data_IF_993873441755
#
_entry.id   IF_993873441755
#
_cell.length_a   1.000
_cell.length_b   1.000
_cell.length_c   1.000
_cell.angle_alpha   90.00
_cell.angle_beta   90.00
_cell.angle_gamma   90.00
#
_symmetry.space_group_name_H-M   'P 1'
#
loop_
_entity.id
_entity.type
_entity.pdbx_description
1 polymer ?
#
# COMPACT_ATOMS: atom_id res chain seq x y z
N UNK A 1 -2.94 6.53 7.09
CA UNK A 1 -4.02 6.18 6.91
C UNK A 1 -4.53 5.39 8.22
N UNK A 2 -5.77 5.80 8.87
CA UNK A 2 -5.97 5.37 10.09
C UNK A 2 -6.92 4.42 10.12
N UNK A 3 -6.50 2.58 10.72
CA UNK A 3 -7.42 2.01 10.77
C UNK A 3 -8.38 1.97 12.21
N UNK A 4 -9.61 2.13 11.90
CA UNK A 4 -11.02 2.34 13.17
C UNK A 4 -11.42 1.03 12.83
N UNK A 5 -11.57 0.86 14.15
CA UNK A 5 -12.15 -0.41 14.64
C UNK A 5 -14.07 -0.19 14.64
N UNK A 6 -15.13 -0.92 14.29
CA UNK A 6 -16.26 -0.38 13.67
C UNK A 6 -17.00 -0.32 15.02
N UNK A 7 -16.22 -1.31 15.77
CA UNK A 7 -17.46 -1.84 16.99
C UNK A 7 -18.01 -2.97 16.68
N UNK A 8 -18.83 -3.64 17.58
CA UNK A 8 -19.59 -5.23 17.64
C UNK A 8 -20.93 -4.65 16.97
N UNK A 9 -21.44 -3.36 17.07
CA UNK A 9 -22.65 -3.65 16.18
C UNK A 9 -22.39 -3.28 14.61
N UNK A 10 -21.32 -2.62 14.10
CA UNK A 10 -21.51 -2.43 13.00
C UNK A 10 -20.81 -3.41 11.94
N UNK A 11 -19.54 -4.49 13.06
CA UNK A 11 -18.75 -5.19 12.32
C UNK A 11 -19.03 -6.25 11.86
N UNK A 12 -20.50 -7.02 12.23
CA UNK A 12 -21.29 -7.72 11.00
C UNK A 12 -22.34 -7.28 10.03
N UNK A 13 -22.24 -6.18 10.05
CA UNK A 13 -23.00 -5.18 8.86
C UNK A 13 -21.81 -4.90 8.38
N UNK A 14 -20.85 -4.36 8.16
CA UNK A 14 -19.84 -4.08 6.98
C UNK A 14 -19.35 -5.74 6.52
N UNK A 15 -19.37 -6.68 7.38
CA UNK A 15 -18.74 -8.16 6.98
C UNK A 15 -19.33 -8.25 5.68
N UNK A 16 -21.16 -8.15 5.90
CA UNK A 16 -21.79 -8.32 5.19
C UNK A 16 -21.87 -8.04 3.77
N UNK A 17 -21.60 -6.35 3.69
CA UNK A 17 -21.22 -5.89 2.60
C UNK A 17 -20.39 -5.95 2.35
N UNK A 18 -19.08 -6.61 2.56
CA UNK A 18 -17.80 -7.14 1.85
C UNK A 18 -18.10 -8.63 1.79
N UNK A 19 -18.57 -9.06 2.01
CA UNK A 19 -18.95 -10.73 1.36
C UNK A 19 -20.11 -10.43 0.43
N UNK A 20 -21.25 -9.40 -0.01
CA UNK A 20 -21.73 -9.26 -1.35
C UNK A 20 -20.53 -9.05 -2.42
N UNK A 21 -20.03 -7.77 -1.87
CA UNK A 21 -19.02 -7.64 -3.37
C UNK A 21 -17.70 -8.60 -3.41
N UNK A 22 -17.78 -9.65 -2.14
CA UNK A 22 -16.68 -10.73 -2.64
C UNK A 22 -17.67 -11.80 -3.88
N UNK A 23 -18.68 -11.90 -2.96
CA UNK A 23 -19.54 -13.01 -3.78
C UNK A 23 -19.99 -12.35 -5.46
N UNK A 24 -20.14 -11.28 -5.81
CA UNK A 24 -19.87 -10.46 -7.21
C UNK A 24 -18.93 -10.32 -8.04
N UNK A 25 -17.84 -11.03 -7.63
CA UNK A 25 -16.69 -11.27 -8.61
C UNK A 25 -17.19 -12.29 -9.92
N UNK A 26 -16.88 -12.15 -10.69
CA UNK A 26 -17.50 -12.82 -11.91
C UNK A 26 -17.21 -14.57 -12.17
N UNK A 27 -15.70 -15.06 -11.03
CA UNK A 27 -16.03 -16.61 -10.70
C UNK A 27 -16.89 -16.87 -9.17
N UNK A 28 -17.52 -15.88 -8.45
CA UNK A 28 -18.38 -15.92 -7.36
C UNK A 28 -16.89 -15.86 -6.22
N UNK A 29 -17.30 -16.23 -5.10
CA UNK A 29 -16.51 -16.33 -4.00
C UNK A 29 -15.13 -16.89 -3.83
N UNK A 30 -14.14 -16.20 -4.66
CA UNK A 30 -12.63 -17.17 -4.74
C UNK A 30 -12.21 -17.27 -3.34
N UNK A 31 -11.29 -18.17 -3.02
CA UNK A 31 -10.01 -18.15 -2.28
C UNK A 31 -9.33 -17.08 -1.63
N UNK A 32 -8.79 -16.13 -2.31
CA UNK A 32 -8.35 -14.83 -1.83
C UNK A 32 -9.22 -13.80 -1.32
N UNK A 33 -10.54 -13.86 -1.75
CA UNK A 33 -11.15 -13.12 -1.32
C UNK A 33 -11.63 -13.60 0.51
N UNK A 34 -12.06 -15.04 0.30
CA UNK A 34 -12.39 -15.43 1.40
C UNK A 34 -11.61 -15.21 2.74
N UNK A 35 -10.07 -15.24 2.08
CA UNK A 35 -8.73 -15.50 3.12
C UNK A 35 -8.51 -14.20 3.43
N UNK A 36 -9.04 -12.98 3.02
CA UNK A 36 -8.74 -11.22 3.38
C UNK A 36 -10.27 -11.18 4.07
N UNK A 37 -11.32 -12.03 3.86
CA UNK A 37 -12.88 -11.53 4.46
C UNK A 37 -12.20 -12.06 6.12
N UNK A 38 -11.70 -13.37 6.31
CA UNK A 38 -11.11 -13.83 7.39
C UNK A 38 -10.08 -13.07 8.52
N UNK A 39 -9.29 -12.35 7.33
CA UNK A 39 -8.24 -11.44 7.71
C UNK A 39 -9.30 -10.48 8.57
N UNK A 40 -9.72 -9.60 7.91
CA UNK A 40 -10.68 -8.54 8.52
C UNK A 40 -11.42 -9.26 9.79
N UNK A 41 -12.13 -10.02 9.81
CA UNK A 41 -12.52 -10.21 10.68
C UNK A 41 -11.78 -10.79 11.75
N UNK A 42 -10.43 -11.48 12.15
CA UNK A 42 -9.40 -11.59 12.84
C UNK A 42 -8.63 -10.14 13.46
N UNK A 43 -8.69 -9.98 12.30
CA UNK A 43 -7.19 -8.44 12.64
C UNK A 43 -7.89 -6.94 12.70
N UNK A 44 -9.46 -6.87 12.43
CA UNK A 44 -9.77 -5.54 12.66
C UNK A 44 -11.35 -5.19 13.59
N UNK A 45 -12.30 -6.58 12.50
CA UNK A 45 -13.70 -6.51 12.94
C UNK A 45 -13.57 -6.87 14.34
N UNK A 46 -12.78 -8.31 14.82
CA UNK A 46 -12.85 -9.19 16.17
C UNK A 46 -13.98 -10.03 16.08
N UNK A 47 -14.24 -10.02 14.93
CA UNK A 47 -15.57 -11.52 14.87
C UNK A 47 -15.16 -12.98 14.52
N UNK A 48 -16.63 -13.70 14.40
CA UNK A 48 -16.21 -15.10 14.01
C UNK A 48 -17.72 -15.29 13.83
N UNK A 49 -17.61 -14.76 12.41
CA UNK A 49 -18.99 -14.89 11.91
C UNK A 49 -18.86 -16.10 10.61
N UNK A 50 -19.92 -16.84 10.20
CA UNK A 50 -19.70 -17.57 8.98
C UNK A 50 -19.94 -17.06 7.57
N UNK A 51 -19.19 -16.77 6.98
CA UNK A 51 -19.10 -15.47 5.82
C UNK A 51 -20.11 -16.56 4.44
N UNK A 52 -20.52 -17.81 4.85
CA UNK A 52 -21.20 -18.66 3.34
C UNK A 52 -22.61 -18.27 4.28
N UNK A 53 -23.01 -18.04 5.44
CA UNK A 53 -24.41 -17.59 5.94
C UNK A 53 -25.02 -16.57 6.12
N UNK A 54 -23.84 -15.61 5.87
CA UNK A 54 -24.18 -14.06 6.30
C UNK A 54 -25.48 -13.57 5.27
N UNK A 55 -26.28 -12.89 5.71
CA UNK A 55 -27.56 -12.79 5.08
C UNK A 55 -26.96 -11.19 4.42
N UNK A 56 -27.86 -11.28 3.29
CA UNK A 56 -27.18 -10.02 2.24
C UNK A 56 -27.71 -8.78 3.19
N UNK A 57 -27.50 -7.06 2.80
CA UNK A 57 -27.48 -5.90 3.21
C UNK A 57 -27.86 -5.20 2.52
N UNK A 58 -28.51 -4.07 2.84
CA UNK A 58 -28.88 -3.59 1.27
C UNK A 58 -28.03 -1.69 1.53
N UNK A 59 -27.86 -1.29 0.65
CA UNK A 59 -26.82 -0.20 0.79
C UNK A 59 -27.75 1.23 1.63
N UNK A 60 -29.08 1.17 1.65
CA UNK A 60 -29.37 1.79 2.44
C UNK A 60 -30.01 1.13 4.18
N UNK A 61 -29.83 0.05 4.37
CA UNK A 61 -29.52 -0.44 6.03
C UNK A 61 -28.51 -0.30 5.97
N UNK A 62 -27.42 -0.61 5.23
CA UNK A 62 -26.21 -0.20 6.16
C UNK A 62 -25.96 1.23 6.41
N UNK A 63 -26.57 2.25 5.88
CA UNK A 63 -26.39 3.46 5.77
C UNK A 63 -26.86 3.88 7.29
N UNK A 64 -27.97 3.34 7.37
CA UNK A 64 -28.75 3.57 8.62
C UNK A 64 -27.64 3.32 10.04
N UNK A 65 -26.71 2.57 9.37
CA UNK A 65 -25.77 2.28 10.85
C UNK A 65 -24.48 2.83 10.93
N UNK A 66 -24.38 3.41 10.28
CA UNK A 66 -22.71 4.13 9.76
C UNK A 66 -22.84 5.83 10.23
N UNK A 67 -22.75 5.97 10.96
CA UNK A 67 -23.14 7.31 11.24
C UNK A 67 -21.39 8.62 11.26
N UNK A 68 -20.32 7.60 11.14
CA UNK A 68 -18.71 8.27 11.21
C UNK A 68 -18.50 7.94 9.51
N UNK A 69 -18.00 9.03 8.97
CA UNK A 69 -17.76 8.93 7.93
C UNK A 69 -16.28 8.75 7.24
N UNK A 70 -15.69 8.47 8.40
CA UNK A 70 -14.59 7.99 8.49
C UNK A 70 -14.00 6.57 8.41
N UNK A 71 -15.37 5.92 8.96
CA UNK A 71 -15.44 4.20 9.17
C UNK A 71 -16.32 4.43 7.99
N UNK A 72 -17.26 4.93 7.28
CA UNK A 72 -17.91 4.54 5.99
C UNK A 72 -16.84 4.82 5.01
N UNK A 73 -15.76 5.66 4.70
CA UNK A 73 -14.68 5.67 3.71
C UNK A 73 -14.27 4.30 4.02
N UNK A 74 -13.52 4.31 5.17
CA UNK A 74 -12.57 3.07 5.52
C UNK A 74 -13.23 1.75 4.76
N UNK A 75 -14.42 1.76 4.86
CA UNK A 75 -15.24 0.79 4.45
C UNK A 75 -15.69 0.04 2.87
N UNK A 76 -15.59 1.27 2.14
CA UNK A 76 -15.89 1.65 0.90
C UNK A 76 -14.28 1.46 0.16
N UNK A 77 -12.97 1.73 0.69
CA UNK A 77 -11.75 1.17 0.81
C UNK A 77 -11.21 -0.27 0.91
N UNK A 78 -12.13 -0.72 2.16
CA UNK A 78 -12.07 -2.03 2.26
C UNK A 78 -12.36 -3.24 0.86
N UNK A 79 -13.70 -2.47 0.89
CA UNK A 79 -14.69 -3.37 -0.04
C UNK A 79 -13.77 -2.79 -1.99
N UNK A 80 -12.79 -1.67 -2.24
CA UNK A 80 -12.01 -1.97 -3.21
C UNK A 80 -10.78 -2.76 -3.29
N UNK A 81 -10.33 -3.08 -2.68
CA UNK A 81 -9.44 -4.09 -2.25
C UNK A 81 -9.83 -5.80 -2.20
N UNK A 82 -10.81 -5.33 -1.46
CA UNK A 82 -12.05 -7.11 -1.88
C UNK A 82 -12.15 -7.32 -3.21
N UNK A 83 -12.70 -6.17 -3.73
CA UNK A 83 -13.06 -6.50 -5.14
C UNK A 83 -11.60 -6.37 -6.32
N UNK A 84 -10.60 -6.52 -5.97
CA UNK A 84 -9.17 -6.49 -6.44
C UNK A 84 -8.37 -7.99 -6.13
N UNK A 85 -8.77 -8.71 -4.94
CA UNK A 85 -8.21 -9.84 -3.89
C UNK A 85 -8.11 -10.74 -5.08
N UNK A 86 -9.14 -11.06 -6.11
CA UNK A 86 -8.81 -12.60 -6.86
C UNK A 86 -8.90 -11.95 -8.61
N UNK A 87 -8.00 -11.21 -8.99
CA UNK A 87 -8.33 -10.58 -10.21
C UNK A 87 -8.78 -9.00 -10.26
N UNK A 88 -9.02 -8.49 -11.40
CA UNK A 88 -9.51 -7.33 -11.80
C UNK A 88 -10.85 -7.28 -11.39
N UNK A 89 -11.03 -6.07 -11.03
CA UNK A 89 -12.71 -6.17 -10.62
C UNK A 89 -13.43 -6.17 -11.85
N UNK A 90 -15.14 -7.14 -11.12
CA UNK A 90 -16.06 -7.01 -12.16
C UNK A 90 -16.80 -5.91 -12.33
N UNK A 91 -17.76 -5.55 -13.12
CA UNK A 91 -18.45 -4.62 -13.06
C UNK A 91 -19.46 -4.88 -12.23
N UNK A 92 -20.38 -5.92 -11.64
CA UNK A 92 -21.09 -6.33 -10.98
C UNK A 92 -20.57 -5.70 -9.22
N UNK A 93 -19.25 -6.16 -8.79
CA UNK A 93 -18.72 -5.43 -7.86
C UNK A 93 -18.32 -3.76 -7.81
N UNK A 94 -18.12 -2.86 -8.99
CA UNK A 94 -17.80 -1.93 -9.29
C UNK A 94 -19.26 -1.31 -8.90
N UNK A 95 -20.50 -1.68 -9.63
CA UNK A 95 -21.80 -1.02 -9.82
C UNK A 95 -22.08 -1.53 -7.79
N UNK A 96 -22.07 -2.55 -7.42
CA UNK A 96 -22.06 -2.72 -5.96
C UNK A 96 -21.26 -1.82 -4.99
N UNK A 97 -19.96 -1.73 -5.58
CA UNK A 97 -19.16 -0.43 -4.44
C UNK A 97 -19.68 0.67 -4.56
N UNK A 98 -20.06 1.35 -5.82
CA UNK A 98 -20.64 2.21 -6.33
C UNK A 98 -22.01 2.60 -5.02
N UNK A 99 -22.67 1.63 -5.38
CA UNK A 99 -24.54 1.64 -4.44
C UNK A 99 -24.35 1.79 -2.80
N UNK A 100 -22.98 1.27 -2.42
CA UNK A 100 -22.49 1.32 -1.18
C UNK A 100 -22.21 2.84 -0.66
N UNK A 101 -21.48 3.29 -1.73
CA UNK A 101 -20.67 4.63 -1.66
C UNK A 101 -21.87 5.68 -1.77
N UNK A 102 -22.90 5.94 -2.59
CA UNK A 102 -24.11 6.43 -2.90
C UNK A 102 -24.84 6.30 -1.33
N UNK A 103 -25.26 5.22 -1.05
CA UNK A 103 -25.98 5.35 -0.16
C UNK A 103 -24.89 5.82 1.24
N UNK A 104 -23.82 5.87 1.82
CA UNK A 104 -22.78 5.99 2.34
C UNK A 104 -22.76 7.83 2.65
N UNK A 105 -22.95 8.52 1.40
CA UNK A 105 -22.69 9.67 1.19
C UNK A 105 -20.97 10.05 1.40
N UNK A 106 -20.24 8.86 0.99
CA UNK A 106 -18.51 8.59 0.65
C UNK A 106 -18.10 9.12 -0.77
N UNK A 107 -17.49 9.94 -1.34
CA UNK A 107 -16.96 10.53 -2.26
C UNK A 107 -15.10 9.98 -1.85
N UNK A 108 -15.31 8.42 -2.66
CA UNK A 108 -14.08 8.10 -2.58
C UNK A 108 -13.62 7.45 -3.83
N UNK A 109 -12.13 8.43 -3.76
CA UNK A 109 -11.75 8.64 -5.83
C UNK A 109 -10.81 7.22 -6.39
N UNK A 110 -11.34 6.13 -5.19
CA UNK A 110 -10.60 4.57 -6.04
C UNK A 110 -11.64 3.98 -5.67
N UNK A 111 -13.05 4.68 -5.59
CA UNK A 111 -13.93 4.40 -6.12
C UNK A 111 -14.19 3.77 -7.78
N UNK A 112 -13.63 4.81 -8.68
CA UNK A 112 -13.69 6.11 -10.08
C UNK A 112 -12.72 5.16 -10.48
N UNK A 113 -11.46 4.79 -9.52
CA UNK A 113 -10.51 3.51 -10.45
C UNK A 113 -10.95 2.42 -10.28
N UNK A 114 -12.08 2.03 -10.06
CA UNK A 114 -12.04 0.70 -10.01
C UNK A 114 -13.06 0.44 -11.14
N UNK A 115 -13.97 1.45 -11.14
CA UNK A 115 -14.99 1.36 -12.50
C UNK A 115 -14.57 1.76 -13.86
N UNK A 116 -13.57 2.28 -13.86
CA UNK A 116 -12.79 2.81 -15.23
C UNK A 116 -12.05 1.50 -15.44
N UNK A 117 -11.71 0.96 -14.53
CA UNK A 117 -10.94 -0.58 -14.71
C UNK A 117 -12.02 -1.58 -15.44
N UNK A 118 -13.29 -2.07 -14.73
CA UNK A 118 -14.24 -2.61 -14.85
C UNK A 118 -14.53 -2.40 -16.58
N UNK A 119 -14.60 -1.18 -16.77
CA UNK A 119 -15.68 -1.17 -17.84
C UNK A 119 -14.31 -1.07 -18.80
N UNK A 120 -13.02 -1.02 -18.80
CA UNK A 120 -11.39 -1.40 -19.78
C UNK A 120 -11.35 -0.20 -20.17
N UNK A 121 -11.40 1.07 -19.24
CA UNK A 121 -11.27 2.75 -19.55
C UNK A 121 -9.96 2.79 -19.18
N UNK A 122 -8.81 2.16 -19.29
CA UNK A 122 -7.26 2.08 -19.17
C UNK A 122 -6.52 3.49 -18.95
N UNK A 123 -6.77 4.30 -19.95
CA UNK A 123 -6.45 5.31 -20.41
C UNK A 123 -6.91 5.75 -18.98
N UNK A 124 -8.24 5.63 -18.15
CA UNK A 124 -8.73 6.87 -17.61
C UNK A 124 -8.51 6.86 -16.03
N UNK A 125 -8.38 5.02 -16.30
CA UNK A 125 -7.59 4.39 -14.92
C UNK A 125 -6.81 4.71 -14.42
N UNK A 126 -5.30 4.38 -15.15
CA UNK A 126 -3.74 4.95 -14.81
C UNK A 126 -4.14 6.75 -14.72
N UNK A 127 -4.84 7.19 -15.46
CA UNK A 127 -4.52 8.82 -15.34
C UNK A 127 -4.71 9.26 -14.05
N UNK A 128 -5.99 8.60 -13.07
CA UNK A 128 -6.37 9.14 -12.15
C UNK A 128 -5.73 8.06 -10.77
N UNK A 129 -5.21 6.81 -11.07
CA UNK A 129 -4.23 6.04 -10.61
C UNK A 129 -3.19 6.91 -10.12
N UNK A 130 -2.54 7.27 -11.43
CA UNK A 130 -1.16 7.79 -10.99
C UNK A 130 -2.03 9.39 -10.29
N UNK A 131 -2.07 10.13 -10.67
CA UNK A 131 -2.16 11.24 -10.18
C UNK A 131 -2.66 11.26 -8.74
N UNK A 132 -2.81 9.86 -7.50
CA UNK A 132 -2.84 10.17 -6.93
C UNK A 132 -1.78 9.27 -6.01
N UNK A 133 -0.95 8.37 -6.94
CA UNK A 133 0.03 7.29 -6.36
C UNK A 133 1.22 8.42 -5.62
N UNK A 134 1.63 7.24 -4.76
CA UNK A 134 3.09 8.09 -4.04
C UNK A 134 4.19 8.37 -5.59
N UNK A 135 4.45 7.85 -6.54
CA UNK A 135 5.06 8.12 -7.77
C UNK A 135 5.36 10.06 -7.43
N UNK A 136 4.02 10.51 -6.84
CA UNK A 136 3.66 12.32 -7.27
C UNK A 136 4.92 12.57 -5.59
N UNK A 137 4.79 12.06 -4.66
CA UNK A 137 5.75 11.91 -3.44
C UNK A 137 7.32 11.85 -4.19
N UNK A 138 7.45 10.86 -4.78
CA UNK A 138 8.99 10.44 -5.62
C UNK A 138 9.39 11.65 -5.84
N UNK A 139 8.79 12.16 -6.75
CA UNK A 139 9.12 13.04 -7.75
C UNK A 139 8.97 14.75 -6.92
N UNK A 140 8.28 14.92 -5.58
CA UNK A 140 8.04 15.97 -5.12
C UNK A 140 9.53 15.94 -4.52
N UNK A 141 9.91 14.65 -3.48
CA UNK A 141 10.99 14.52 -2.97
C UNK A 141 11.80 15.08 -3.65
N UNK A 142 12.55 14.02 -4.69
CA UNK A 142 13.46 14.38 -5.75
C UNK A 142 13.78 16.03 -6.11
N UNK A 143 12.32 16.66 -6.58
CA UNK A 143 12.47 18.22 -7.11
C UNK A 143 13.13 18.50 -6.15
N UNK A 144 12.92 18.49 -4.43
CA UNK A 144 13.23 19.10 -4.00
C UNK A 144 14.63 19.09 -3.02
N UNK A 145 14.93 18.10 -2.93
CA UNK A 145 16.50 17.23 -2.80
C UNK A 145 17.80 17.73 -3.24
N UNK A 146 17.12 17.84 -4.68
CA UNK A 146 17.99 17.59 -5.86
C UNK A 146 18.06 18.38 -6.96
N UNK A 147 17.90 19.68 -6.20
CA UNK A 147 17.88 21.18 -7.63
C UNK A 147 17.10 21.62 -7.98
N UNK A 148 15.58 20.76 -8.02
CA UNK A 148 14.75 21.44 -8.55
C UNK A 148 14.33 20.64 -9.58
N UNK A 149 13.88 20.90 -10.75
CA UNK A 149 13.59 20.47 -12.38
C UNK A 149 14.51 19.53 -12.86
N UNK A 150 15.59 20.28 -12.50
CA UNK A 150 17.07 19.13 -13.23
C UNK A 150 17.48 18.14 -12.30
N UNK A 151 16.86 18.15 -11.31
CA UNK A 151 17.17 16.65 -10.27
C UNK A 151 16.04 15.98 -10.59
N UNK A 152 14.80 16.18 -11.23
CA UNK A 152 14.01 15.21 -11.65
C UNK A 152 14.60 14.72 -12.67
N UNK A 153 14.90 15.31 -13.84
CA UNK A 153 15.19 15.10 -15.27
C UNK A 153 16.22 14.25 -15.12
N UNK A 154 17.10 14.53 -14.40
CA UNK A 154 18.59 13.59 -13.67
C UNK A 154 18.15 12.79 -13.26
N UNK A 155 16.97 12.63 -12.38
CA UNK A 155 16.43 10.73 -11.84
C UNK A 155 16.19 10.06 -13.29
N UNK A 156 15.22 10.88 -13.41
CA UNK A 156 14.12 10.00 -14.28
C UNK A 156 15.38 9.80 -16.02
N UNK A 157 16.71 9.97 -15.89
CA UNK A 157 17.47 9.87 -17.05
C UNK A 157 18.38 8.36 -16.43
N UNK A 158 18.76 8.56 -15.15
CA UNK A 158 19.42 7.78 -14.33
C UNK A 158 18.75 5.92 -13.85
N UNK A 159 17.38 6.21 -14.11
CA UNK A 159 16.45 5.66 -13.56
C UNK A 159 16.40 4.30 -15.30
N UNK A 160 16.49 5.16 -16.39
CA UNK A 160 16.43 5.25 -17.87
C UNK A 160 17.81 4.53 -18.00
N UNK A 161 18.87 4.54 -17.39
CA UNK A 161 20.21 4.04 -17.29
C UNK A 161 21.16 4.60 -18.38
N UNK A 162 20.54 5.96 -18.40
CA UNK A 162 21.07 7.11 -19.39
C UNK A 162 22.26 7.70 -19.03
N UNK A 163 22.19 8.01 -17.79
CA UNK A 163 23.28 8.92 -16.87
C UNK A 163 23.64 8.60 -15.48
N UNK A 164 24.39 8.71 -15.35
CA UNK A 164 24.93 8.42 -13.39
C UNK A 164 25.69 9.97 -13.15
N UNK A 165 25.10 9.80 -11.52
CA UNK A 165 25.81 10.52 -10.62
C UNK A 165 26.39 10.12 -9.55
N UNK A 166 28.10 10.10 -9.57
CA UNK A 166 29.29 9.50 -9.36
C UNK A 166 28.89 10.17 -7.63
N UNK A 167 28.91 11.16 -7.57
CA UNK A 167 29.03 11.81 -6.58
C UNK A 167 27.84 10.84 -5.04
N UNK A 168 26.87 11.51 -5.56
CA UNK A 168 25.73 10.54 -5.14
C UNK A 168 26.22 8.88 -4.76
N UNK A 169 25.75 8.51 -6.07
CA UNK A 169 26.15 6.78 -5.48
C UNK A 169 27.65 6.48 -4.75
N UNK A 170 28.68 7.75 -4.68
CA UNK A 170 29.73 7.48 -4.00
C UNK A 170 28.88 7.63 -2.02
N UNK A 171 28.58 7.99 -2.26
CA UNK A 171 27.32 8.38 -0.30
C UNK A 171 26.57 7.33 -0.15
N UNK A 172 26.15 6.59 -1.18
CA UNK A 172 25.57 5.31 -1.12
C UNK A 172 26.37 4.03 -0.50
N UNK A 173 27.58 4.08 -1.29
CA UNK A 173 28.59 2.83 -1.09
C UNK A 173 29.38 3.24 0.19
N UNK A 174 29.52 4.63 0.82
CA UNK A 174 29.73 5.02 1.74
C UNK A 174 29.65 4.20 3.16
N UNK A 175 28.32 4.01 2.73
CA UNK A 175 27.38 3.16 3.65
C UNK A 175 27.57 2.28 4.15
N UNK A 176 28.49 1.34 3.32
CA UNK A 176 28.57 -0.44 3.44
C UNK A 176 30.05 0.13 4.73
N UNK A 177 30.69 0.77 4.86
CA UNK A 177 31.67 1.48 5.80
C UNK A 177 30.79 1.42 7.03
N UNK A 178 29.89 1.70 7.34
CA UNK A 178 29.08 2.07 8.73
C UNK A 178 29.36 0.97 9.78
N UNK A 179 28.58 1.20 10.93
CA UNK A 179 28.70 -0.10 12.05
C UNK A 179 27.68 -0.98 11.42
N UNK A 180 27.50 -2.18 11.70
CA UNK A 180 26.36 -3.23 11.15
C UNK A 180 24.99 -2.61 11.79
N UNK A 181 25.33 -2.53 12.88
CA UNK A 181 23.90 -2.26 13.93
C UNK A 181 23.42 -0.86 13.01
N UNK A 182 23.92 0.34 12.38
CA UNK A 182 23.19 1.18 11.80
C UNK A 182 22.54 0.97 10.61
N UNK A 183 21.21 1.97 10.45
CA UNK A 183 20.39 1.85 9.38
C UNK A 183 21.13 2.10 7.98
N UNK A 184 21.96 3.01 7.71
CA UNK A 184 22.89 3.08 6.70
C UNK A 184 23.76 2.10 6.16
N UNK A 185 24.45 1.20 7.50
CA UNK A 185 24.71 -0.26 6.93
C UNK A 185 23.45 -1.54 6.65
N UNK A 186 22.30 -1.65 6.89
CA UNK A 186 21.49 -1.91 6.93
C UNK A 186 20.70 -2.08 4.65
N UNK A 187 20.93 -0.37 5.09
CA UNK A 187 20.48 0.38 3.89
C UNK A 187 21.52 -0.29 2.68
N UNK A 188 22.62 -0.22 2.64
CA UNK A 188 23.50 -0.51 1.76
C UNK A 188 23.11 -2.35 1.73
N UNK A 189 23.26 -2.69 2.41
CA UNK A 189 23.18 -4.90 2.43
C UNK A 189 21.74 -4.60 1.69
N UNK A 190 20.45 -4.28 1.77
CA UNK A 190 19.15 -3.88 0.97
C UNK A 190 19.28 -3.91 -0.22
N UNK A 191 20.06 -2.54 -0.70
CA UNK A 191 20.54 -3.07 -2.31
C UNK A 191 21.20 -3.93 -2.77
N UNK A 192 22.95 -4.53 -1.74
CA UNK A 192 23.58 -5.38 -2.27
C UNK A 192 22.58 -6.56 -2.53
N UNK A 193 22.12 -7.49 -1.45
CA UNK A 193 21.35 -7.99 -1.39
C UNK A 193 20.15 -8.77 -2.54
N UNK A 194 19.33 -8.00 -2.84
CA UNK A 194 18.80 -7.70 -3.75
C UNK A 194 18.77 -7.34 -5.21
N UNK A 195 20.42 -7.09 -5.29
CA UNK A 195 21.05 -6.72 -6.83
C UNK A 195 20.17 -5.32 -7.51
N UNK A 196 19.55 -4.65 -6.90
CA UNK A 196 19.38 -3.04 -6.82
C UNK A 196 20.52 -2.14 -6.91
N UNK A 197 21.12 -0.97 -7.85
CA UNK A 197 21.49 -0.42 -8.35
C UNK A 197 21.36 0.70 -7.28
N UNK A 198 22.31 1.41 -7.05
CA UNK A 198 21.91 2.23 -5.50
C UNK A 198 21.72 3.64 -6.64
N UNK A 199 21.08 4.86 -5.83
CA UNK A 199 20.26 5.70 -6.12
C UNK A 199 22.24 6.69 -6.90
N UNK A 200 22.15 7.17 -8.02
CA UNK A 200 22.67 7.98 -8.30
C UNK A 200 23.61 6.81 -9.86
N UNK A 201 23.10 5.40 -9.79
CA UNK A 201 23.75 4.49 -10.68
C UNK A 201 22.93 4.28 -11.85
N UNK A 202 23.33 3.36 -13.23
CA UNK A 202 22.70 3.44 -14.03
C UNK A 202 21.50 2.44 -13.72
N UNK A 203 20.08 2.71 -13.73
CA UNK A 203 19.12 1.91 -13.41
C UNK A 203 18.51 1.76 -12.20
N UNK A 204 19.45 2.95 -10.70
CA UNK A 204 19.20 3.69 -9.85
C UNK A 204 17.89 3.79 -9.85
N UNK A 205 17.24 3.81 -8.81
CA UNK A 205 15.64 5.08 -8.66
C UNK A 205 15.94 6.00 -7.57
N UNK A 206 15.26 6.95 -8.37
CA UNK A 206 15.64 8.38 -7.66
C UNK A 206 15.99 8.89 -6.44
N UNK A 207 16.91 9.20 -5.86
CA UNK A 207 16.72 9.51 -4.46
C UNK A 207 15.94 9.79 -3.62
N UNK A 208 14.63 10.63 -4.31
CA UNK A 208 13.55 11.10 -4.07
C UNK A 208 12.14 9.72 -3.24
N UNK A 209 12.83 8.39 -4.12
CA UNK A 209 12.09 6.93 -3.22
C UNK A 209 12.91 6.51 -2.58
N UNK A 210 14.03 7.27 -1.74
CA UNK A 210 14.42 5.34 -0.89
C UNK A 210 13.80 5.38 0.70
N UNK A 211 13.08 6.63 0.31
CA UNK A 211 12.28 6.36 2.03
C UNK A 211 11.16 4.71 1.51
N UNK A 212 11.14 4.29 0.59
CA UNK A 212 10.46 3.45 0.41
C UNK A 212 11.25 1.94 0.43
N UNK A 213 12.41 1.97 0.73
CA UNK A 213 13.50 1.13 0.59
C UNK A 213 13.77 1.03 1.89
N UNK A 214 13.76 2.35 2.46
CA UNK A 214 13.87 2.63 4.41
C UNK A 214 12.93 1.63 4.65
N UNK A 215 11.48 1.60 4.23
CA UNK A 215 10.07 1.26 4.54
C UNK A 215 10.48 -0.15 4.67
N UNK A 216 10.65 -1.04 4.08
CA UNK A 216 11.48 -2.10 3.56
C UNK A 216 12.21 -3.05 5.61
N UNK A 217 13.31 -1.76 5.53
CA UNK A 217 14.28 -2.35 6.69
C UNK A 217 13.37 -1.83 7.97
N UNK A 218 12.73 -0.53 8.20
CA UNK A 218 12.00 -0.01 9.39
C UNK A 218 11.00 -1.00 9.85
N UNK A 219 10.31 -1.34 8.75
CA UNK A 219 9.24 -2.99 8.29
C UNK A 219 9.81 -4.20 8.95
N UNK A 220 10.78 -4.48 8.77
CA UNK A 220 11.45 -5.60 8.35
C UNK A 220 11.34 -6.66 7.26
N UNK A 221 10.17 -6.18 6.36
CA UNK A 221 9.57 -6.95 5.14
C UNK A 221 10.85 -6.96 4.28
N UNK A 222 10.49 -8.24 3.51
CA UNK A 222 11.29 -8.46 2.31
C UNK A 222 11.44 -7.67 1.00
N UNK A 223 11.67 -8.35 -0.19
CA UNK A 223 11.19 -7.57 -1.67
C UNK A 223 10.58 -8.97 -2.11
N UNK A 224 9.73 -9.98 -1.79
CA UNK A 224 9.29 -10.78 -2.13
C UNK A 224 7.96 -10.34 -2.33
N UNK A 225 6.57 -10.72 -3.19
CA UNK A 225 5.84 -10.24 -3.57
C UNK A 225 4.86 -9.89 -2.27
N UNK A 226 4.50 -10.39 -0.94
CA UNK A 226 4.47 -10.36 -0.14
C UNK A 226 4.72 -9.41 0.50
N UNK A 227 6.13 -9.50 0.96
CA UNK A 227 7.48 -8.74 1.54
C UNK A 227 6.80 -6.87 0.91
N UNK A 228 6.16 -6.67 -0.42
CA UNK A 228 6.10 -5.35 -0.98
C UNK A 228 4.84 -4.81 -0.73
N UNK A 229 3.86 -6.20 -0.65
CA UNK A 229 2.64 -5.54 -0.18
C UNK A 229 2.48 -4.95 1.66
N UNK A 230 3.36 -6.15 2.15
CA UNK A 230 3.65 -5.43 3.46
C UNK A 230 4.11 -4.25 3.74
N UNK A 231 5.19 -4.15 2.76
CA UNK A 231 5.71 -2.69 3.04
C UNK A 231 4.97 -1.44 2.52
N UNK A 232 3.90 -1.67 1.49
CA UNK A 232 2.92 -1.02 1.26
C UNK A 232 2.08 -0.04 2.12
N UNK A 233 1.54 -1.23 2.98
CA UNK A 233 0.82 -1.57 4.02
C UNK A 233 1.09 -0.66 5.23
N UNK A 234 2.47 -0.93 5.42
CA UNK A 234 3.13 -0.48 6.49
C UNK A 234 3.23 1.66 5.94
N UNK A 235 3.71 1.69 4.99
CA UNK A 235 3.80 2.87 4.63
C UNK A 235 2.45 3.56 4.18
N UNK A 236 1.54 2.95 3.61
CA UNK A 236 0.31 3.37 3.87
C UNK A 236 -0.61 3.69 5.74
N UNK A 237 -0.18 3.06 5.96
CA UNK A 237 -0.13 3.16 7.76
C UNK A 237 0.27 4.59 8.05
N UNK A 238 1.49 4.71 8.49
CA UNK A 238 1.96 6.16 8.79
C UNK A 238 1.52 7.14 7.99
N UNK A 239 1.34 7.43 6.55
CA UNK A 239 0.61 8.34 5.70
C UNK A 239 -0.65 9.27 5.95
N UNK A 240 -0.49 10.76 6.45
CA UNK A 240 -0.98 11.35 6.60
C UNK A 240 -2.25 12.52 5.96
N UNK A 241 -1.89 11.70 4.43
CA UNK A 241 -2.86 12.23 3.48
C UNK A 241 -3.84 11.62 2.82
N UNK A 242 -4.98 12.33 1.83
CA UNK A 242 -5.78 11.41 1.80
C UNK A 242 -5.55 10.52 0.76
N UNK A 243 -4.04 10.79 0.38
CA UNK A 243 -3.87 9.61 -1.05
C UNK A 243 -3.29 8.45 -0.50
N UNK A 244 -3.14 8.62 0.81
CA UNK A 244 -2.17 7.33 1.56
C UNK A 244 -3.01 6.16 1.31
N UNK A 245 -4.36 5.62 1.01
CA UNK A 245 -4.84 4.45 0.07
C UNK A 245 -4.23 3.67 -1.26
N UNK A 246 -3.87 5.09 -1.81
CA UNK A 246 -3.32 4.08 -3.35
C UNK A 246 -1.82 3.91 -3.16
N UNK A 247 -1.06 4.06 -1.55
CA UNK A 247 0.07 3.26 -1.63
C UNK A 247 -0.06 1.91 -1.74
N UNK A 248 -1.05 1.14 -0.68
CA UNK A 248 -1.60 -0.41 -0.77
C UNK A 248 -2.19 -0.78 -2.35
N UNK A 249 -3.11 0.03 -2.88
CA UNK A 249 -3.09 -0.24 -3.92
C UNK A 249 -2.42 -0.50 -5.30
N UNK A 250 -1.02 0.11 -5.02
CA UNK A 250 -0.18 -0.24 -5.90
C UNK A 250 0.14 -1.70 -5.92
N UNK A 251 0.75 -2.71 -5.06
CA UNK A 251 0.93 -3.84 -4.96
C UNK A 251 0.09 -4.91 -5.09
N UNK A 252 -1.53 -4.66 -4.74
CA UNK A 252 -2.49 -4.94 -4.87
C UNK A 252 -3.11 -5.18 -6.05
N UNK A 253 -2.99 -3.73 -6.95
CA UNK A 253 -2.93 -4.17 -8.42
C UNK A 253 -1.85 -5.39 -9.11
N UNK A 254 -1.02 -4.83 -8.83
CA UNK A 254 0.12 -5.76 -9.35
C UNK A 254 0.11 -7.12 -8.64
N UNK A 255 0.13 -7.54 -7.57
CA UNK A 255 0.31 -9.42 -7.03
C UNK A 255 -0.87 -9.55 -6.60
N UNK A 256 -2.18 -9.29 -6.51
CA UNK A 256 -3.51 -9.66 -6.50
C UNK A 256 -4.85 -9.22 -7.56
N UNK A 257 -4.37 -8.28 -8.44
CA UNK A 257 -4.89 -7.89 -9.39
C UNK A 257 -4.73 -8.50 -10.74
N UNK A 258 -3.10 -8.90 -10.84
CA UNK A 258 -2.71 -9.10 -11.81
C UNK A 258 -2.35 -8.05 -13.02
N UNK A 259 -2.31 -6.69 -12.54
CA UNK A 259 -2.63 -5.32 -13.32
C UNK A 259 -1.64 -4.51 -13.08
N UNK A 260 -0.40 -4.39 -14.37
CA UNK A 260 0.84 -4.00 -13.75
C UNK A 260 0.30 -2.54 -14.22
N UNK A 261 0.91 -1.54 -13.11
CA UNK A 261 0.80 -0.72 -12.82
C UNK A 261 2.14 0.34 -12.46
N UNK A 262 3.12 0.14 -12.66
CA UNK A 262 4.42 0.00 -12.34
C UNK A 262 4.92 0.87 -13.41
N UNK A 263 6.10 2.19 -13.19
CA UNK A 263 6.41 2.47 -14.02
C UNK A 263 7.32 2.09 -15.30
N UNK A 264 7.49 0.75 -14.86
CA UNK A 264 8.03 -0.35 -15.83
C UNK A 264 7.69 -1.65 -15.97
N UNK A 265 8.02 -2.72 -16.78
CA UNK A 265 7.19 -3.65 -17.06
C UNK A 265 7.83 -4.68 -16.01
N UNK A 266 6.96 -5.24 -14.88
CA UNK A 266 7.57 -6.03 -14.31
C UNK A 266 6.26 -7.63 -13.79
N UNK A 267 7.23 -8.46 -13.21
CA UNK A 267 6.08 -9.79 -13.24
C UNK A 267 4.46 -9.27 -12.41
N UNK A 268 3.66 -9.69 -12.76
CA UNK A 268 1.88 -9.91 -12.07
C UNK A 268 1.70 -11.01 -11.45
N UNK A 269 0.93 -11.10 -10.20
CA UNK A 269 0.09 -12.39 -9.79
C UNK A 269 -1.14 -12.09 -9.95
N UNK A 270 -2.06 -12.91 -9.66
CA UNK A 270 -3.71 -13.11 -9.34
C UNK A 270 -3.40 -13.87 -7.65
N UNK A 271 -4.14 -12.97 -7.14
CA UNK A 271 -5.00 -13.75 -5.70
C UNK A 271 -3.65 -13.46 -4.67
N UNK A 272 -2.47 -12.98 -4.75
CA UNK A 272 -1.62 -13.13 -3.76
C UNK A 272 -1.84 -12.37 -2.64
N UNK A 273 -3.16 -12.04 -2.23
CA UNK A 273 -3.16 -11.57 -0.75
C UNK A 273 -3.79 -12.76 -0.21
N UNK A 274 -4.32 -13.25 -1.03
CA UNK A 274 -5.15 -14.91 -0.49
C UNK A 274 -4.16 -16.02 -0.11
N UNK A 275 -2.53 -15.97 -0.30
CA UNK A 275 -1.59 -17.13 0.17
C UNK A 275 -0.89 -16.86 1.15
N UNK A 276 -1.51 -17.81 2.12
CA UNK A 276 -0.81 -18.38 3.47
C UNK A 276 -1.34 -17.07 4.23
N UNK A 277 -0.77 -16.48 5.00
CA UNK A 277 -0.88 -15.40 6.08
C UNK A 277 -1.16 -13.68 5.66
N UNK A 278 -0.73 -13.74 4.60
CA UNK A 278 -0.36 -12.58 3.82
C UNK A 278 -1.67 -11.74 3.93
N UNK A 279 -2.62 -11.70 3.92
CA UNK A 279 -3.99 -10.95 4.35
C UNK A 279 -3.33 -10.04 5.94
N UNK A 280 -3.65 -11.42 6.66
CA UNK A 280 -3.60 -10.87 8.16
C UNK A 280 -1.94 -9.85 8.52
N UNK A 281 -1.01 -10.22 7.44
CA UNK A 281 0.04 -9.39 7.38
C UNK A 281 0.33 -8.47 7.00
N UNK A 282 -0.51 -8.32 5.81
CA UNK A 282 -0.91 -6.55 5.26
C UNK A 282 -1.68 -6.32 6.41
N UNK A 283 -2.45 -6.27 6.95
CA UNK A 283 -3.26 -5.67 7.59
C UNK A 283 -2.78 -5.54 9.02
N UNK A 284 -2.28 -6.09 9.67
CA UNK A 284 -1.05 -6.39 10.67
C UNK A 284 0.33 -4.98 10.26
N UNK A 285 0.61 -5.37 9.59
CA UNK A 285 1.69 -4.14 8.71
C UNK A 285 1.08 -2.91 8.94
N UNK A 286 -0.03 -2.10 8.30
CA UNK A 286 -0.73 -1.11 8.15
C UNK A 286 -1.15 -0.79 10.01
N UNK A 287 -1.67 -1.79 10.32
CA UNK A 287 -1.75 -1.26 12.39
C UNK A 287 -0.25 -0.62 12.76
N UNK A 288 0.70 -1.62 12.25
CA UNK A 288 2.27 -1.02 12.44
C UNK A 288 2.42 0.48 11.94
N UNK A 289 2.10 0.59 10.85
CA UNK A 289 2.54 1.77 10.28
C UNK A 289 1.97 2.77 10.78
N UNK A 290 0.22 2.89 11.09
CA UNK A 290 -0.79 3.58 11.44
C UNK A 290 0.13 4.25 12.97
N UNK A 291 0.68 3.48 14.08
CA UNK A 291 1.03 3.57 15.16
C UNK A 291 2.75 4.37 15.20
N UNK A 292 3.48 4.51 13.74
CA UNK A 292 4.12 5.76 13.92
C UNK A 292 3.71 6.82 14.30
N UNK A 293 5.07 7.27 14.43
CA UNK A 293 4.72 9.04 14.80
C UNK A 293 4.98 10.64 13.67
N UNK A 294 5.66 9.85 12.46
CA UNK A 294 5.72 10.32 11.44
C UNK A 294 5.76 10.02 10.43
N UNK A 295 5.30 10.82 9.15
CA UNK A 295 5.08 10.71 7.96
C UNK A 295 6.46 10.74 7.06
N UNK A 296 7.06 9.40 6.76
CA UNK A 296 8.45 9.58 5.77
C UNK A 296 8.13 9.99 4.47
N UNK A 297 7.16 9.70 4.14
CA UNK A 297 6.67 10.31 2.75
C UNK A 297 5.90 11.85 2.65
N UNK A 298 5.84 12.59 3.58
CA UNK A 298 6.17 13.99 3.91
C UNK A 298 7.31 14.84 4.53
N UNK A 299 8.01 14.58 2.97
CA UNK A 299 9.17 15.48 3.72
C UNK A 299 10.49 15.19 4.47
N UNK A 300 10.65 13.94 4.59
CA UNK A 300 11.38 13.29 5.88
C UNK A 300 12.85 13.27 5.03
N UNK A 301 13.58 13.73 5.88
CA UNK A 301 15.34 13.78 5.64
C UNK A 301 15.32 12.89 6.66
N UNK A 302 15.95 11.52 5.31
CA UNK A 302 16.70 10.65 6.15
C UNK A 302 18.19 10.61 6.16
N UNK A 303 18.68 11.46 5.44
CA UNK A 303 19.82 11.22 5.46
C UNK A 303 20.66 11.48 7.37
N UNK A 304 20.26 12.15 7.93
CA UNK A 304 20.49 12.40 9.41
C UNK A 304 20.49 11.00 10.51
N UNK A 305 19.56 10.35 9.62
CA UNK A 305 19.28 8.91 10.45
C UNK A 305 20.11 7.66 9.82
N UNK A 306 20.76 7.38 9.58
CA UNK A 306 22.20 6.84 8.14
C UNK A 306 22.97 6.39 9.57
N UNK A 307 23.45 7.20 10.23
CA UNK A 307 24.26 6.89 11.00
C UNK A 307 24.30 6.20 12.34
N UNK A 308 23.04 6.73 12.71
CA UNK A 308 22.20 5.87 13.66
C UNK A 308 21.99 4.32 14.38
N UNK A 309 22.05 3.70 15.20
CA UNK A 309 21.71 2.91 15.32
C UNK A 309 19.92 2.41 14.51
N UNK A 310 19.55 0.95 14.07
CA UNK A 310 18.43 0.37 13.27
C UNK A 310 17.51 0.49 14.88
N UNK A 311 17.72 0.37 15.62
CA UNK A 311 16.84 0.30 16.68
C UNK A 311 16.75 1.94 17.41
N UNK A 312 17.40 3.09 17.47
CA UNK A 312 17.42 4.29 17.77
C UNK A 312 16.34 4.45 17.03
N UNK A 313 16.58 4.55 15.59
CA UNK A 313 15.95 4.65 14.85
C UNK A 313 14.20 4.26 14.45
N UNK A 314 14.01 3.27 14.82
CA UNK A 314 12.78 2.38 14.72
C UNK A 314 12.33 3.20 16.16
N UNK A 315 12.83 3.58 17.36
CA UNK A 315 12.26 4.17 18.26
C UNK A 315 11.95 5.05 18.39
N UNK A 316 12.65 5.86 17.66
CA UNK A 316 12.55 7.56 17.33
C UNK A 316 11.21 7.41 16.75
N UNK A 317 10.96 6.72 15.25
CA UNK A 317 9.67 6.97 14.52
C UNK A 317 8.75 6.43 14.95
N UNK A 318 8.69 5.32 16.30
CA UNK A 318 7.60 5.05 16.97
C UNK A 318 7.05 3.79 16.35
N UNK A 319 8.11 3.32 15.39
CA UNK A 319 8.16 1.79 14.92
C UNK A 319 7.88 0.69 15.47
N UNK A 320 6.69 -0.06 15.86
CA UNK A 320 6.02 -1.20 16.63
C UNK A 320 7.15 -2.55 16.40
N UNK A 321 7.41 -3.23 17.34
CA UNK A 321 8.40 -4.75 16.72
C UNK A 321 7.35 -5.21 16.26
N UNK A 322 8.26 -6.27 14.85
CA UNK A 322 7.50 -7.00 14.12
C UNK A 322 7.63 -8.31 15.08
N UNK A 323 5.86 -8.26 15.51
CA UNK A 323 5.26 -9.42 16.01
C UNK A 323 5.26 -10.87 15.05
N UNK A 324 5.80 -12.30 15.18
CA UNK A 324 5.68 -13.21 14.44
C UNK A 324 3.87 -13.14 14.56
N UNK A 325 3.03 -13.50 13.20
CA UNK A 325 1.73 -13.78 13.54
C UNK A 325 1.94 -15.30 13.40
#
# INVERSE_FOLDING_TARGET
>A
MQLIEPGPERSPLGLRAMTMVAKAAANGLGHPQRALLNAAQQVILHTDLDIDRLPPITPSELAAHFDSPDLARQLIRGMVVMSLADGPASQQQSELITAFAAALQVDEPSVKVICDLAEQNLLLFRLDFYRRSHLRDYIATQYRTQGGLMGVVKGILGLRGLIEDEELAGRFYALGHLTEDTLGYHLFHHYRDNKFSFPGEKGGFPVGAVFHDIGHILGGYDTSPEGEMMTAAFQAGYRRNEDAFFVILFPVLIFSAGINVAPQEMPVSVGRIGQGDAAIQILTALQRGHAMNVDLGADWDFWPYLELPLETVRQQLGVPPLTEV
#
